data_IF_349677413985
#
_entry.id   IF_349677413985
#
_cell.length_a   1.000
_cell.length_b   1.000
_cell.length_c   1.000
_cell.angle_alpha   90.00
_cell.angle_beta   90.00
_cell.angle_gamma   90.00
#
_symmetry.space_group_name_H-M   'P 1'
#
loop_
_entity.id
_entity.type
_entity.pdbx_description
1 polymer ?
#
# COMPACT_ATOMS: atom_id res chain seq x y z
N UNK A 1 1.72 6.52 20.82
CA UNK A 1 1.21 7.01 19.77
C UNK A 1 1.87 6.79 18.55
N UNK A 2 1.12 5.57 17.67
CA UNK A 2 1.46 4.88 16.30
C UNK A 2 1.03 6.23 15.06
N UNK A 3 2.26 5.89 14.58
CA UNK A 3 2.10 7.10 13.22
C UNK A 3 2.07 5.97 12.25
N UNK A 4 0.43 6.11 11.06
CA UNK A 4 1.10 5.07 9.63
C UNK A 4 2.01 5.89 8.95
N UNK A 5 2.43 5.07 8.16
CA UNK A 5 3.24 5.63 7.25
C UNK A 5 2.59 5.01 5.63
N UNK A 6 2.19 5.87 5.12
CA UNK A 6 1.35 5.24 3.80
C UNK A 6 2.21 5.19 2.99
N UNK A 7 2.16 4.15 2.44
CA UNK A 7 3.19 3.90 0.63
C UNK A 7 1.73 3.36 -0.71
N UNK A 8 1.80 4.39 -1.27
CA UNK A 8 0.95 3.84 -2.28
C UNK A 8 1.62 3.69 -3.44
N UNK A 9 1.17 2.70 -4.10
CA UNK A 9 1.38 2.05 -5.48
C UNK A 9 1.15 2.68 -6.89
N UNK A 10 1.71 2.63 -7.85
CA UNK A 10 0.89 2.26 -9.01
C UNK A 10 0.12 1.38 -9.37
N UNK A 11 -0.85 1.73 -10.90
CA UNK A 11 -1.90 0.09 -11.13
C UNK A 11 -1.14 -0.73 -11.45
N UNK A 12 0.45 -0.96 -11.60
CA UNK A 12 1.60 -1.96 -12.17
C UNK A 12 2.10 -2.90 -11.12
N UNK A 13 1.97 -3.68 -11.19
CA UNK A 13 2.30 -5.16 -10.48
C UNK A 13 3.12 -5.19 -9.96
N UNK A 14 4.34 -4.73 -10.49
CA UNK A 14 5.94 -4.58 -9.95
C UNK A 14 6.01 -3.34 -8.95
N UNK A 15 4.72 -2.30 -9.20
CA UNK A 15 5.00 -1.15 -8.29
C UNK A 15 3.85 -1.74 -6.66
N UNK A 16 3.28 -2.59 -6.65
CA UNK A 16 2.14 -3.37 -5.97
C UNK A 16 3.89 -3.92 -5.11
N UNK A 17 4.10 -5.21 -5.47
CA UNK A 17 5.21 -5.30 -5.26
C UNK A 17 5.89 -5.14 -4.00
N UNK A 18 6.58 -3.69 -4.87
CA UNK A 18 8.12 -3.12 -4.39
C UNK A 18 7.21 -2.31 -3.11
N UNK A 19 6.23 -1.66 -3.83
CA UNK A 19 5.50 -1.04 -1.83
C UNK A 19 5.26 -1.80 -0.95
N UNK A 20 4.97 -3.48 -1.37
CA UNK A 20 4.50 -4.49 -0.14
C UNK A 20 6.00 -4.94 0.67
N UNK A 21 6.87 -5.61 -0.40
CA UNK A 21 8.14 -5.59 0.20
C UNK A 21 9.04 -4.51 0.90
N UNK A 22 8.75 -3.29 0.58
CA UNK A 22 9.37 -2.15 1.47
C UNK A 22 9.01 -1.87 2.44
N UNK A 23 7.54 -1.65 2.57
CA UNK A 23 6.56 -1.90 3.89
C UNK A 23 7.24 -3.13 4.87
N UNK A 24 6.88 -3.99 4.37
CA UNK A 24 7.62 -5.45 5.33
C UNK A 24 9.20 -4.97 5.63
N UNK A 25 9.95 -4.61 4.71
CA UNK A 25 11.49 -4.17 4.94
C UNK A 25 11.80 -3.43 5.79
N UNK A 26 11.02 -2.10 6.14
CA UNK A 26 11.00 -1.03 6.92
C UNK A 26 10.31 -1.47 8.50
N UNK A 27 9.67 -1.87 8.37
CA UNK A 27 8.94 -2.69 9.29
C UNK A 27 9.84 -3.59 10.36
N UNK A 28 10.42 -4.22 9.44
CA UNK A 28 11.83 -5.19 10.15
C UNK A 28 13.08 -4.41 10.20
N UNK A 29 13.14 -3.35 9.86
CA UNK A 29 14.66 -2.56 9.56
C UNK A 29 14.75 -1.14 10.41
N UNK A 30 13.65 -0.79 10.43
CA UNK A 30 13.26 0.55 11.32
C UNK A 30 13.15 0.17 12.94
N UNK A 31 14.36 1.44 13.71
CA UNK A 31 14.23 1.82 14.69
C UNK A 31 13.35 2.54 15.37
N UNK A 32 12.88 3.25 14.83
CA UNK A 32 11.78 4.28 15.04
C UNK A 32 10.20 3.99 15.54
N UNK A 33 10.25 3.38 16.88
CA UNK A 33 9.36 2.97 17.43
C UNK A 33 8.10 4.11 17.42
N UNK A 34 7.52 3.70 16.67
CA UNK A 34 5.80 3.83 16.67
C UNK A 34 5.43 4.46 15.53
N UNK A 35 6.51 3.76 14.08
CA UNK A 35 5.97 4.01 12.59
C UNK A 35 5.73 2.68 12.31
N UNK A 36 4.50 2.62 11.91
CA UNK A 36 4.03 1.46 11.28
C UNK A 36 3.74 1.95 9.59
N UNK A 37 4.55 1.27 8.65
CA UNK A 37 4.40 1.32 7.35
C UNK A 37 3.39 0.52 7.07
N UNK A 38 2.66 0.94 6.12
CA UNK A 38 1.20 0.63 5.17
C UNK A 38 1.48 0.49 4.32
N UNK A 39 1.16 -0.47 3.43
CA UNK A 39 1.19 -0.56 2.12
C UNK A 39 -0.39 -0.35 1.56
N UNK A 40 -0.42 0.51 0.36
CA UNK A 40 -1.45 0.80 0.04
C UNK A 40 -2.10 0.71 -1.29
N UNK A 41 -2.96 -0.40 -1.76
CA UNK A 41 -2.98 -0.34 -3.31
C UNK A 41 -3.63 0.24 -4.15
N UNK A 42 -3.21 0.74 -5.03
CA UNK A 42 -3.89 1.63 -5.97
C UNK A 42 -5.06 0.89 -6.43
N UNK A 43 -5.50 0.25 -6.63
CA UNK A 43 -7.06 -0.20 -6.86
C UNK A 43 -8.27 0.06 -6.36
N UNK A 44 -9.15 -0.45 -6.59
CA UNK A 44 -10.04 -0.56 -5.24
C UNK A 44 -10.35 -2.01 -5.01
N UNK A 45 -11.25 -2.36 -3.84
CA UNK A 45 -10.65 -3.41 -3.57
C UNK A 45 -12.06 -4.81 -4.23
N UNK A 46 -12.79 -3.67 -4.72
CA UNK A 46 -13.67 -4.18 -5.61
C UNK A 46 -13.42 -4.48 -7.30
N UNK A 47 -11.99 -3.80 -7.54
CA UNK A 47 -11.63 -4.17 -9.09
C UNK A 47 -10.59 -5.31 -8.97
N UNK A 48 -9.58 -5.57 -7.46
CA UNK A 48 -8.66 -6.17 -7.26
C UNK A 48 -8.74 -7.41 -8.34
N UNK A 49 -9.67 -8.09 -8.27
CA UNK A 49 -10.34 -9.35 -9.28
C UNK A 49 -9.78 -9.54 -10.98
N UNK A 50 -10.36 -7.81 -10.95
CA UNK A 50 -10.18 -7.60 -12.70
C UNK A 50 -8.61 -7.69 -12.79
N UNK A 51 -7.42 -7.45 -11.90
CA UNK A 51 -5.96 -6.82 -12.18
C UNK A 51 -5.66 -8.86 -12.11
N UNK A 52 -6.04 -9.31 -12.50
CA UNK A 52 -5.53 -10.63 -13.11
C UNK A 52 -4.09 -11.64 -12.60
N UNK A 53 -3.35 -10.65 -12.92
CA UNK A 53 -1.58 -10.71 -12.70
C UNK A 53 -1.45 -10.70 -11.27
N UNK A 54 -1.59 -9.77 -10.77
CA UNK A 54 -1.53 -9.29 -9.30
C UNK A 54 -2.68 -10.36 -8.35
N UNK A 55 -3.48 -10.36 -8.77
CA UNK A 55 -4.38 -11.09 -7.99
C UNK A 55 -4.27 -12.71 -7.87
N UNK A 56 -3.40 -13.03 -9.17
CA UNK A 56 -2.76 -14.89 -9.02
C UNK A 56 -1.82 -14.33 -8.26
N UNK A 57 -0.60 -13.76 -8.66
CA UNK A 57 0.48 -13.32 -7.67
C UNK A 57 0.49 -13.34 -6.23
N UNK A 58 -0.85 -12.52 -5.89
CA UNK A 58 -0.71 -12.74 -4.47
C UNK A 58 -1.33 -14.00 -3.27
N UNK A 59 -2.36 -14.67 -4.43
CA UNK A 59 -2.80 -15.72 -4.17
C UNK A 59 -1.60 -16.76 -3.99
N UNK A 60 -0.83 -17.28 -5.16
CA UNK A 60 0.33 -17.92 -5.32
C UNK A 60 1.05 -17.73 -4.40
N UNK A 61 2.02 -15.73 -3.87
CA UNK A 61 2.53 -15.83 -2.91
C UNK A 61 2.15 -16.28 -1.46
N UNK A 62 1.07 -16.64 -1.02
CA UNK A 62 -0.16 -16.61 0.40
C UNK A 62 0.14 -15.65 0.59
N UNK A 63 -0.36 -14.35 0.20
CA UNK A 63 -0.56 -12.80 0.44
C UNK A 63 -2.35 -12.75 0.92
N UNK A 64 -2.55 -12.92 2.36
CA UNK A 64 -4.31 -12.53 2.18
C UNK A 64 -4.47 -11.08 1.56
N UNK A 65 -5.64 -11.10 0.96
CA UNK A 65 -5.98 -9.80 0.29
C UNK A 65 -6.42 -8.76 1.10
N UNK A 66 -6.99 -9.62 2.38
CA UNK A 66 -7.99 -9.37 3.15
C UNK A 66 -7.13 -8.15 4.29
N UNK A 67 -5.75 -8.45 4.11
CA UNK A 67 -4.59 -7.86 4.94
C UNK A 67 -4.13 -7.07 3.96
N UNK A 68 -4.08 -6.33 3.03
CA UNK A 68 -3.72 -5.10 2.92
C UNK A 68 -5.01 -4.21 2.73
N UNK A 69 -4.69 -3.14 2.09
CA UNK A 69 -5.03 -1.79 1.97
C UNK A 69 -5.34 -1.33 0.89
N UNK A 70 -6.75 -0.71 0.64
CA UNK A 70 -6.80 -0.65 -0.60
C UNK A 70 -7.12 0.91 -0.77
N UNK A 71 -7.32 1.63 -1.79
CA UNK A 71 -7.26 3.18 -1.58
C UNK A 71 -8.84 3.60 -1.65
N UNK A 72 -9.75 2.74 -1.72
CA UNK A 72 -11.27 2.70 -1.67
C UNK A 72 -11.37 2.77 0.15
N UNK A 73 -10.74 2.50 1.20
CA UNK A 73 -10.63 2.08 2.23
C UNK A 73 -9.90 3.16 3.14
N UNK A 74 -8.99 3.75 2.33
CA UNK A 74 -7.92 4.89 3.12
C UNK A 74 -8.22 6.14 2.08
N UNK A 75 -8.69 7.13 3.41
CA UNK A 75 -9.29 8.35 2.98
C UNK A 75 -8.07 9.05 2.58
N UNK A 76 -7.91 8.98 1.06
CA UNK A 76 -6.58 9.55 0.79
C UNK A 76 -6.88 11.19 0.19
N UNK A 77 -7.99 11.42 0.64
CA UNK A 77 -8.19 13.04 -0.33
C UNK A 77 -7.53 13.84 0.71
N UNK A 78 -7.10 13.92 2.60
CA UNK A 78 -6.44 14.54 2.90
C UNK A 78 -4.81 14.37 3.09
N UNK A 79 -4.38 13.26 1.98
CA UNK A 79 -2.83 12.75 1.68
C UNK A 79 -2.59 13.69 0.17
N UNK A 80 -3.37 13.70 -0.68
CA UNK A 80 -3.25 14.28 -1.41
C UNK A 80 -3.01 15.93 -1.86
N UNK A 81 -4.23 16.58 -1.01
CA UNK A 81 -3.82 17.69 -0.32
C UNK A 81 -2.58 18.15 -0.42
N UNK A 82 -2.10 17.71 0.92
CA UNK A 82 -0.89 17.55 1.21
C UNK A 82 0.47 17.61 0.33
N UNK A 83 0.23 16.83 -0.79
CA UNK A 83 1.60 16.47 -1.75
C UNK A 83 1.17 17.46 -3.23
N UNK A 84 -0.29 17.81 -2.98
CA UNK A 84 -0.43 19.19 -4.04
C UNK A 84 0.53 20.51 -3.47
N UNK A 85 0.20 20.47 -1.82
CA UNK A 85 0.71 21.71 -1.63
C UNK A 85 2.70 21.75 -1.54
N UNK A 86 2.95 20.37 -1.33
CA UNK A 86 4.40 20.18 -1.63
C UNK A 86 5.20 20.28 -2.97
N UNK A 87 4.03 20.38 -4.18
CA UNK A 87 4.61 20.65 -5.65
C UNK A 87 4.22 22.17 -6.48
N UNK A 88 3.90 23.49 -5.26
CA UNK A 88 4.02 24.47 -5.48
C UNK A 88 5.26 25.12 -4.66
#
# INVERSE_FOLDING_TARGET
HSHFVLFVCTAAVSSMVAVICYAWLLEHTSTQDGWNPVPVINTTRQMMWEHRPAAWLFHHCGLDARALFFCDEVNLFSYIEYCSGLLQ
#
